data_IF_745431329716
#
_entry.id   IF_745431329716
#
_cell.length_a   1.000
_cell.length_b   1.000
_cell.length_c   1.000
_cell.angle_alpha   90.00
_cell.angle_beta   90.00
_cell.angle_gamma   90.00
#
_symmetry.space_group_name_H-M   'P 1'
#
loop_
_entity.id
_entity.type
_entity.pdbx_description
1 polymer ?
#
# COMPACT_ATOMS: atom_id res chain seq x y z
N UNK A 1 17.47 9.12 3.58
CA UNK A 1 18.05 7.89 2.68
C UNK A 1 17.27 6.75 2.72
N UNK A 2 16.93 5.97 1.91
CA UNK A 2 16.28 4.57 2.17
C UNK A 2 16.61 3.00 1.21
N UNK A 3 16.96 2.01 1.14
CA UNK A 3 17.06 1.03 0.50
C UNK A 3 15.60 0.05 0.20
N UNK A 4 15.78 0.10 -0.99
CA UNK A 4 14.32 -1.12 -1.76
C UNK A 4 15.11 -2.68 -1.56
N UNK A 5 14.47 -3.09 -1.34
CA UNK A 5 14.76 -4.67 -0.93
C UNK A 5 13.75 -5.44 -1.79
N UNK A 6 14.55 -6.85 -2.47
CA UNK A 6 13.96 -7.88 -2.87
C UNK A 6 13.74 -9.01 -2.15
N UNK A 7 12.44 -9.23 -1.18
CA UNK A 7 12.12 -10.40 -0.60
C UNK A 7 10.71 -10.84 -0.80
N UNK A 8 10.57 -11.41 -2.24
CA UNK A 8 9.72 -11.83 -2.71
C UNK A 8 8.36 -11.45 -3.18
N UNK A 9 7.72 -10.11 -3.35
CA UNK A 9 6.95 -9.02 -3.93
C UNK A 9 7.23 -9.03 -5.47
N UNK A 10 6.34 -8.86 -5.65
CA UNK A 10 5.73 -8.48 -7.67
C UNK A 10 5.15 -7.66 -7.99
N UNK A 11 5.44 -6.49 -8.53
CA UNK A 11 4.08 -4.78 -8.96
C UNK A 11 3.46 -6.20 -9.79
N UNK A 12 1.84 -4.89 -9.74
CA UNK A 12 0.57 -5.39 -10.68
C UNK A 12 0.07 -5.78 -9.34
N UNK A 13 -1.35 -6.47 -10.04
CA UNK A 13 -2.18 -7.26 -9.52
C UNK A 13 -1.89 -8.67 -9.44
N UNK A 14 -1.91 -9.75 -7.65
CA UNK A 14 -1.65 -10.82 -8.10
C UNK A 14 -2.94 -11.49 -8.65
N UNK A 15 -2.55 -12.71 -9.20
CA UNK A 15 -3.66 -13.83 -9.23
C UNK A 15 -4.89 -13.60 -8.28
N UNK A 16 -6.41 -14.00 -8.25
CA UNK A 16 -7.17 -14.28 -7.60
C UNK A 16 -6.94 -15.06 -6.33
N UNK A 17 -6.60 -14.85 -4.72
CA UNK A 17 -6.38 -15.85 -4.16
C UNK A 17 -5.28 -16.47 -3.92
N UNK A 18 -4.75 -15.56 -4.34
CA UNK A 18 -2.77 -15.65 -4.28
C UNK A 18 -2.17 -14.48 -3.53
N UNK A 19 -1.38 -15.50 -2.48
CA UNK A 19 -0.87 -14.52 -1.17
C UNK A 19 0.66 -14.57 -1.77
N UNK A 20 1.71 -13.64 -1.99
CA UNK A 20 3.11 -13.45 -2.07
C UNK A 20 3.72 -14.54 -1.01
N UNK A 21 4.49 -15.37 -0.66
CA UNK A 21 5.03 -15.88 0.08
C UNK A 21 6.68 -14.79 0.12
N UNK A 22 6.89 -14.39 1.31
CA UNK A 22 8.07 -13.40 1.58
C UNK A 22 8.62 -13.91 2.11
N UNK A 23 10.24 -13.62 2.17
CA UNK A 23 11.40 -14.45 3.16
C UNK A 23 11.84 -13.67 4.06
N UNK A 24 10.94 -13.26 4.92
CA UNK A 24 11.35 -12.12 6.50
C UNK A 24 12.64 -12.58 6.75
N UNK A 25 13.24 -13.73 7.06
CA UNK A 25 14.33 -14.11 7.35
C UNK A 25 16.01 -13.53 6.55
N UNK A 26 15.61 -13.31 5.09
CA UNK A 26 16.23 -12.13 4.71
C UNK A 26 16.16 -10.65 4.57
N UNK A 27 14.61 -10.37 5.13
CA UNK A 27 14.54 -8.86 5.33
C UNK A 27 15.33 -8.61 6.58
N UNK A 28 15.26 -9.61 7.55
CA UNK A 28 15.93 -9.34 8.97
C UNK A 28 17.45 -9.40 8.87
N UNK A 29 17.81 -9.99 8.09
CA UNK A 29 19.68 -10.30 7.72
C UNK A 29 20.37 -8.81 6.79
N UNK A 30 19.35 -8.46 6.27
CA UNK A 30 19.36 -7.30 5.12
C UNK A 30 19.51 -5.72 6.12
N UNK A 31 18.48 -5.79 7.47
CA UNK A 31 17.81 -4.71 8.26
C UNK A 31 19.40 -5.01 9.44
N UNK A 32 19.58 -5.88 9.48
CA UNK A 32 20.88 -5.85 10.48
C UNK A 32 22.18 -5.82 10.12
N UNK A 33 22.68 -6.02 8.73
CA UNK A 33 23.63 -5.04 8.23
C UNK A 33 23.71 -4.19 7.85
N UNK A 34 22.82 -3.57 7.50
CA UNK A 34 22.68 -2.10 6.91
C UNK A 34 22.21 -1.22 7.92
N UNK A 35 21.65 -1.41 8.90
CA UNK A 35 20.78 -0.62 9.94
C UNK A 35 19.62 0.67 8.95
N UNK A 36 20.16 0.35 7.81
CA UNK A 36 19.32 1.88 6.58
C UNK A 36 17.89 1.52 6.89
N UNK A 37 16.88 2.45 6.97
CA UNK A 37 15.60 2.45 6.42
C UNK A 37 15.09 1.49 5.15
N UNK A 38 14.43 0.79 5.42
CA UNK A 38 14.15 0.02 4.41
C UNK A 38 12.84 -0.06 3.48
N UNK A 39 12.76 0.01 1.94
CA UNK A 39 11.23 -0.15 1.07
C UNK A 39 10.85 -0.82 0.84
N UNK A 40 9.40 -1.25 1.23
CA UNK A 40 8.91 -2.37 0.13
C UNK A 40 8.22 -2.13 -0.93
N UNK A 41 9.27 -2.09 -2.08
CA UNK A 41 7.70 -2.47 -3.35
C UNK A 41 6.70 -3.59 -3.67
N UNK A 42 5.83 -3.15 -4.71
CA UNK A 42 4.85 -4.31 -4.77
C UNK A 42 4.02 -4.52 -3.50
N UNK A 43 3.74 -3.83 -2.24
CA UNK A 43 2.96 -4.01 -1.44
C UNK A 43 1.42 -4.16 -1.55
N UNK A 44 0.79 -3.66 -2.68
CA UNK A 44 -0.18 -3.96 -3.32
C UNK A 44 -0.96 -5.51 -3.36
N UNK A 45 -2.02 -5.67 -2.93
CA UNK A 45 -2.39 -7.30 -2.98
C UNK A 45 -1.09 -8.48 -2.06
N UNK A 46 -0.67 -8.03 -1.30
CA UNK A 46 0.51 -8.68 -0.56
C UNK A 46 -0.30 -9.63 0.78
N UNK A 47 -1.54 -9.19 1.18
CA UNK A 47 -2.33 -9.95 2.51
C UNK A 47 -1.23 -9.35 3.49
N UNK A 48 -2.19 -9.00 4.87
CA UNK A 48 -1.92 -8.64 6.11
C UNK A 48 -1.06 -8.92 7.02
N UNK A 49 -0.42 -10.52 6.69
CA UNK A 49 0.32 -10.77 7.42
C UNK A 49 1.59 -10.22 6.77
N UNK A 50 2.21 -10.28 6.00
CA UNK A 50 3.34 -10.18 4.98
C UNK A 50 3.39 -8.44 5.27
N UNK A 51 2.42 -7.45 5.06
CA UNK A 51 2.70 -6.07 5.63
C UNK A 51 3.26 -6.24 7.13
N UNK A 52 2.38 -6.71 8.00
CA UNK A 52 2.34 -6.79 9.63
C UNK A 52 3.86 -7.14 9.70
N UNK A 53 4.32 -8.06 9.38
CA UNK A 53 5.57 -9.09 9.45
C UNK A 53 6.52 -8.53 9.02
N UNK A 54 6.61 -7.80 7.63
CA UNK A 54 7.50 -6.64 6.97
C UNK A 54 7.72 -5.79 7.83
N UNK A 55 6.76 -5.14 8.52
CA UNK A 55 6.97 -3.22 9.22
C UNK A 55 7.91 -4.03 10.59
N UNK A 56 6.99 -4.82 10.88
CA UNK A 56 7.96 -5.79 12.42
C UNK A 56 9.17 -5.99 12.34
N UNK A 57 9.52 -6.55 11.48
CA UNK A 57 11.41 -6.85 10.34
C UNK A 57 12.20 -5.76 10.15
N UNK A 58 11.75 -4.26 10.12
CA UNK A 58 12.31 -3.58 9.66
C UNK A 58 12.15 -2.53 8.12
N UNK A 59 10.97 -3.01 7.67
CA UNK A 59 10.52 -2.16 6.52
C UNK A 59 9.87 -0.79 7.14
N UNK A 60 10.28 -0.06 6.43
CA UNK A 60 10.00 1.65 7.43
C UNK A 60 9.28 2.20 5.76
N UNK A 61 9.19 2.00 4.83
CA UNK A 61 8.16 2.31 3.51
C UNK A 61 7.27 0.92 3.06
N UNK A 62 6.26 1.73 2.81
CA UNK A 62 5.63 0.67 1.49
C UNK A 62 5.01 1.56 0.63
N UNK A 63 4.90 0.62 -0.89
CA UNK A 63 4.53 1.08 -1.91
C UNK A 63 3.46 0.53 -2.22
N UNK A 64 2.14 0.81 -2.69
CA UNK A 64 0.81 0.11 -2.67
C UNK A 64 -0.15 0.72 -3.61
N UNK A 65 0.71 1.08 -4.95
CA UNK A 65 0.33 1.61 -6.06
C UNK A 65 -1.03 1.30 -6.93
N UNK A 66 -1.00 -0.53 -7.14
CA UNK A 66 -1.83 -1.01 -7.87
C UNK A 66 -3.28 -0.73 -6.67
N UNK A 67 -3.45 -0.96 -5.73
CA UNK A 67 -5.01 -0.81 -5.05
C UNK A 67 -5.19 0.18 -5.29
N UNK A 68 -4.23 1.37 -4.99
CA UNK A 68 -5.12 2.87 -5.18
C UNK A 68 -5.43 2.75 -6.34
N UNK A 69 -4.62 2.55 -7.23
CA UNK A 69 -5.11 2.88 -8.80
C UNK A 69 -6.67 2.12 -8.84
N UNK A 70 -6.46 0.74 -8.45
CA UNK A 70 -8.19 0.43 -8.77
C UNK A 70 -9.04 0.91 -7.49
N UNK A 71 -8.80 1.20 -6.78
CA UNK A 71 -9.92 2.04 -5.71
C UNK A 71 -10.33 3.52 -6.39
N UNK A 72 -9.26 4.14 -6.68
CA UNK A 72 -9.80 5.41 -7.74
C UNK A 72 -10.85 4.66 -9.20
N UNK A 73 -10.10 3.90 -10.11
CA UNK A 73 -10.81 3.04 -11.05
C UNK A 73 -12.16 2.90 -10.62
N UNK A 74 -12.51 2.10 -9.47
CA UNK A 74 -13.71 1.38 -8.85
C UNK A 74 -14.69 2.60 -8.34
N UNK A 75 -13.82 3.93 -8.19
CA UNK A 75 -14.91 5.03 -7.53
C UNK A 75 -15.47 5.76 -8.50
N UNK A 76 -14.53 5.90 -9.70
CA UNK A 76 -14.73 6.76 -10.73
C UNK A 76 -15.81 5.61 -11.62
N UNK A 77 -16.23 4.64 -11.76
CA UNK A 77 -16.84 3.57 -12.78
C UNK A 77 -18.09 3.50 -12.12
N UNK A 78 -17.85 3.46 -10.63
CA UNK A 78 -19.58 3.74 -9.58
C UNK A 78 -20.02 5.01 -9.96
N UNK A 79 -19.05 6.13 -9.75
CA UNK A 79 -19.79 7.86 -9.60
C UNK A 79 -20.70 7.88 -11.35
N UNK A 80 -19.77 7.42 -12.70
CA UNK A 80 -20.35 7.55 -13.41
C UNK A 80 -21.32 6.74 -14.21
N UNK A 81 -21.34 5.60 -13.61
CA UNK A 81 -22.51 5.19 -13.75
C UNK A 81 -23.85 5.44 -13.34
N UNK A 82 -23.93 6.11 -11.96
CA UNK A 82 -24.60 6.85 -11.60
C UNK A 82 -25.29 8.49 -11.99
N UNK A 83 -24.31 8.94 -12.39
CA UNK A 83 -24.11 10.08 -12.91
C UNK A 83 -23.32 10.84 -13.80
N UNK A 84 -23.66 10.15 -15.13
CA UNK A 84 -22.62 10.66 -16.28
C UNK A 84 -22.45 11.62 -16.38
N UNK A 85 -23.48 12.87 -15.85
CA UNK A 85 -22.95 14.31 -16.59
C UNK A 85 -22.23 14.91 -15.47
N UNK A 86 -21.35 14.03 -14.57
CA UNK A 86 -20.77 15.06 -13.43
C UNK A 86 -19.66 15.52 -13.91
N UNK A 87 -19.67 17.08 -13.82
CA UNK A 87 -18.35 17.65 -14.11
C UNK A 87 -17.25 17.23 -13.59
N UNK A 88 -16.02 17.25 -13.89
CA UNK A 88 -14.39 16.68 -13.70
C UNK A 88 -14.18 17.16 -12.72
N UNK A 89 -14.26 18.32 -12.11
CA UNK A 89 -14.16 19.10 -10.31
C UNK A 89 -14.69 18.06 -9.43
N UNK A 90 -16.11 18.00 -9.51
CA UNK A 90 -16.67 17.07 -8.56
C UNK A 90 -16.52 15.84 -8.56
N UNK A 91 -16.00 15.26 -9.95
CA UNK A 91 -15.85 13.65 -10.34
C UNK A 91 -14.57 13.49 -9.41
N UNK A 92 -13.45 14.09 -9.14
CA UNK A 92 -12.17 14.27 -9.17
C UNK A 92 -12.47 14.20 -7.24
N UNK A 93 -12.92 15.11 -6.86
CA UNK A 93 -13.41 15.18 -5.50
C UNK A 93 -14.00 14.34 -4.26
N UNK A 94 -15.43 13.31 -5.29
CA UNK A 94 -15.66 12.38 -5.04
C UNK A 94 -14.72 10.96 -4.95
N UNK A 95 -14.10 11.00 -6.01
CA UNK A 95 -13.25 9.81 -5.93
C UNK A 95 -12.00 10.00 -5.26
N UNK A 96 -11.18 10.97 -4.61
CA UNK A 96 -10.45 11.11 -3.59
C UNK A 96 -11.12 10.90 -2.26
N UNK A 97 -12.52 11.45 -2.04
CA UNK A 97 -13.02 11.06 -0.76
C UNK A 97 -13.61 9.60 -0.58
N UNK A 98 -14.05 8.71 -2.27
CA UNK A 98 -14.26 7.75 -1.96
C UNK A 98 -13.00 6.40 -1.91
N UNK A 99 -11.97 6.34 -2.46
CA UNK A 99 -10.73 5.97 -2.06
C UNK A 99 -9.74 6.63 -0.97
N UNK A 100 -10.27 7.57 -0.30
CA UNK A 100 -9.15 7.90 0.96
C UNK A 100 -9.38 6.50 2.18
N UNK A 101 -10.12 5.96 2.05
CA UNK A 101 -10.56 4.60 3.37
C UNK A 101 -9.59 3.66 3.29
N UNK A 102 -9.04 3.23 1.30
CA UNK A 102 -7.90 2.46 1.03
C UNK A 102 -6.84 2.84 1.68
N UNK A 103 -6.55 4.61 1.55
CA UNK A 103 -5.19 5.19 2.45
C UNK A 103 -4.56 4.58 4.00
N UNK A 104 -5.92 5.17 4.45
CA UNK A 104 -6.46 4.74 5.74
C UNK A 104 -6.61 3.27 6.39
N UNK A 105 -6.79 2.24 5.41
CA UNK A 105 -6.48 1.51 5.59
C UNK A 105 -5.22 0.66 5.66
N UNK A 106 -4.25 1.27 4.66
CA UNK A 106 -2.60 1.23 5.08
C UNK A 106 -2.10 2.01 6.08
N UNK A 107 -2.40 3.44 6.47
CA UNK A 107 -2.21 3.22 7.34
C UNK A 107 -1.95 2.58 8.75
N UNK A 108 -3.34 2.21 8.96
CA UNK A 108 -3.60 0.95 10.24
C UNK A 108 -3.44 0.77 10.44
N UNK A 109 -2.97 -0.73 8.82
CA UNK A 109 -2.26 -2.36 8.52
C UNK A 109 -0.53 -1.91 8.91
N UNK A 110 0.08 -0.54 8.26
CA UNK A 110 1.54 -0.65 8.90
C UNK A 110 2.07 0.13 10.16
N UNK A 111 0.80 0.64 10.67
CA UNK A 111 0.89 0.72 12.36
C UNK A 111 1.43 2.15 12.19
N UNK A 112 1.12 3.30 11.30
CA UNK A 112 1.61 4.98 11.36
C UNK A 112 0.17 5.43 11.94
N UNK A 113 -1.28 4.79 11.99
CA UNK A 113 -1.76 5.18 12.56
C UNK A 113 -1.54 6.73 14.39
N UNK A 114 -1.95 7.87 13.98
CA UNK A 114 -1.42 8.32 15.96
C UNK A 114 0.27 8.97 15.90
N UNK A 115 1.24 8.43 14.96
CA UNK A 115 2.56 8.48 14.67
C UNK A 115 2.94 9.88 14.35
N UNK A 116 2.19 10.97 13.76
CA UNK A 116 2.52 12.14 13.54
C UNK A 116 3.43 13.18 14.56
N UNK A 117 4.41 13.40 14.15
CA UNK A 117 4.93 14.52 15.42
C UNK A 117 3.36 15.28 15.79
N UNK A 118 3.90 15.41 16.62
CA UNK A 118 3.47 16.75 17.51
C UNK A 118 4.05 17.91 17.62
N UNK A 119 3.68 19.27 17.06
CA UNK A 119 4.21 20.40 17.23
C UNK A 119 4.59 20.87 18.24
#
# INVERSE_FOLDING_TARGET
DALAVSIGTSHGNYPDGMVPKFDIERLKKIKELTGAPLVLHGGSGSGEENIRASVANGINKINVGCDFMNANRDATAKILKDNPQINYFDLIHQVEQDSSELVRYYIRLAGSNGKARKE
#
